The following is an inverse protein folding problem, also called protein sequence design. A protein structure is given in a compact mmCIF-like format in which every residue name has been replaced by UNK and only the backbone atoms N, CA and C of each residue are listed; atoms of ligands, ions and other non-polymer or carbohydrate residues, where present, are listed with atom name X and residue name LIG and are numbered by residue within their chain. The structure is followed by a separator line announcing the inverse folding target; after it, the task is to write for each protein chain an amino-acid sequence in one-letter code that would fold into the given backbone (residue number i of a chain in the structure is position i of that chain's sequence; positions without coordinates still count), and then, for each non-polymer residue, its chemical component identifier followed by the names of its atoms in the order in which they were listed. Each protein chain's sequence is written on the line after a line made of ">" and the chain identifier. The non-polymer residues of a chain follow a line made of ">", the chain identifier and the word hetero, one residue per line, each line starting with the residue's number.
data_IF_770627357230
#
_entry.id   IF_770627357230
#
_cell.length_a   1.000
_cell.length_b   1.000
_cell.length_c   1.000
_cell.angle_alpha   90.00
_cell.angle_beta   90.00
_cell.angle_gamma   90.00
#
_symmetry.space_group_name_H-M   'P 1'
#
loop_
_entity.id
_entity.type
_entity.pdbx_description
1 polymer ?
#
# COMPACT_ATOMS: atom_id res chain seq x y z
N UNK A 1 -12.76 -4.13 -5.54
CA UNK A 1 -11.56 -4.58 -4.87
C UNK A 1 -10.45 -4.82 -4.93
N UNK A 2 -9.86 -4.03 -4.26
CA UNK A 2 -8.59 -4.03 -4.94
C UNK A 2 -6.92 -4.12 -3.97
N UNK A 3 -6.43 -4.80 -4.12
CA UNK A 3 -5.33 -5.06 -3.12
C UNK A 3 -3.65 -4.29 -3.47
N UNK A 4 -3.25 -3.72 -2.55
CA UNK A 4 -2.03 -2.93 -2.64
C UNK A 4 -0.93 -3.09 -1.44
N UNK A 5 0.10 -3.69 -2.22
CA UNK A 5 1.42 -3.72 -1.93
C UNK A 5 1.99 -2.82 -1.63
N UNK A 6 3.04 -2.18 -0.62
CA UNK A 6 3.76 -1.04 -0.45
C UNK A 6 5.22 -1.37 0.61
N UNK A 7 6.27 -0.85 0.06
CA UNK A 7 7.34 -1.34 0.35
C UNK A 7 7.95 0.23 1.65
N UNK A 8 8.45 0.11 2.69
CA UNK A 8 9.02 1.26 2.88
C UNK A 8 10.75 0.98 3.48
N UNK A 9 11.26 2.42 3.30
CA UNK A 9 12.22 2.16 3.78
C UNK A 9 13.13 1.42 4.71
N UNK A 10 14.26 0.42 4.70
CA UNK A 10 14.72 -0.47 5.64
C UNK A 10 15.29 0.41 7.15
N UNK A 11 14.78 1.43 7.22
CA UNK A 11 14.83 2.80 8.36
C UNK A 11 13.79 2.79 8.83
N UNK A 12 12.45 2.14 8.31
CA UNK A 12 11.28 2.08 8.99
C UNK A 12 10.96 1.69 9.68
N UNK A 13 10.64 1.77 11.05
CA UNK A 13 9.99 1.08 12.32
C UNK A 13 9.25 0.48 12.15
N UNK A 14 8.72 -0.70 12.77
CA UNK A 14 7.62 -1.34 12.49
C UNK A 14 5.98 -0.49 12.98
N UNK A 15 6.11 0.62 13.64
CA UNK A 15 5.02 1.43 13.73
C UNK A 15 4.93 2.49 12.61
N UNK A 16 5.89 2.74 11.84
CA UNK A 16 5.89 3.63 10.56
C UNK A 16 4.91 2.53 9.80
N UNK A 17 4.75 1.21 9.41
CA UNK A 17 4.24 0.01 8.58
C UNK A 17 3.19 0.31 9.17
N UNK A 18 2.58 0.13 10.81
CA UNK A 18 0.88 0.11 11.09
C UNK A 18 0.13 1.24 10.97
N UNK A 19 1.22 2.55 11.00
CA UNK A 19 0.50 3.74 10.83
C UNK A 19 0.01 4.22 9.13
N UNK A 20 0.91 3.56 8.60
CA UNK A 20 0.71 3.46 6.91
C UNK A 20 -0.53 2.73 6.36
N UNK A 21 -0.52 1.84 7.15
CA UNK A 21 -2.10 0.69 7.01
C UNK A 21 -3.05 1.19 7.46
N UNK A 22 -2.82 2.17 8.98
CA UNK A 22 -4.46 2.54 9.52
C UNK A 22 -4.47 3.64 8.58
N UNK A 23 -3.65 4.42 8.29
CA UNK A 23 -4.23 5.81 7.16
C UNK A 23 -4.13 5.17 5.57
N UNK A 24 -4.12 4.39 5.50
CA UNK A 24 -4.35 3.63 3.89
C UNK A 24 -6.00 3.14 3.80
N UNK A 25 -5.95 2.00 5.28
CA UNK A 25 -7.56 2.16 5.43
C UNK A 25 -8.56 3.22 5.64
N UNK A 26 -7.98 3.85 6.25
CA UNK A 26 -8.81 5.42 6.43
C UNK A 26 -9.43 6.03 5.63
N UNK A 27 -8.40 6.13 4.51
CA UNK A 27 -8.19 6.71 3.01
C UNK A 27 -9.09 6.13 2.25
N UNK A 28 -9.16 4.75 2.23
CA UNK A 28 -9.57 3.44 1.13
C UNK A 28 -9.79 2.07 1.91
N UNK A 29 -11.11 2.16 2.22
CA UNK A 29 -11.62 1.37 3.23
C UNK A 29 -12.38 0.13 2.45
N UNK A 30 -12.11 0.59 1.39
CA UNK A 30 -12.66 -0.74 0.42
C UNK A 30 -11.75 -1.52 -0.65
N UNK A 31 -10.28 -1.26 -0.24
CA UNK A 31 -8.66 -1.51 -0.46
C UNK A 31 -8.21 -1.96 0.81
N UNK A 32 -7.63 -3.03 0.48
CA UNK A 32 -6.65 -4.15 1.58
C UNK A 32 -5.24 -3.43 1.21
N UNK A 33 -4.36 -3.37 2.36
CA UNK A 33 -3.31 -2.71 2.62
C UNK A 33 -2.27 -3.98 2.90
N UNK A 34 -1.08 -4.18 2.42
CA UNK A 34 -0.77 -4.99 2.46
C UNK A 34 1.02 -4.74 2.49
N UNK A 35 2.00 -4.44 3.46
CA UNK A 35 3.57 -4.45 3.84
C UNK A 35 4.00 -5.59 2.99
N UNK A 36 4.52 -4.89 1.80
CA UNK A 36 5.51 -5.94 1.39
C UNK A 36 6.96 -6.58 1.40
N UNK A 37 7.35 -7.72 1.23
CA UNK A 37 8.24 -8.32 1.75
C UNK A 37 9.92 -7.25 1.51
N UNK A 38 10.78 -6.76 2.29
CA UNK A 38 12.21 -5.85 1.89
C UNK A 38 12.76 -6.49 0.56
N UNK A 39 12.61 -7.90 0.00
CA UNK A 39 13.06 -8.57 -0.79
C UNK A 39 12.33 -8.54 -2.44
N UNK A 40 11.09 -7.93 -2.43
CA UNK A 40 9.96 -7.35 -3.76
C UNK A 40 10.27 -6.21 -4.33
N UNK A 41 10.88 -5.11 -4.09
CA UNK A 41 11.78 -4.33 -5.07
C UNK A 41 12.04 -3.13 -4.50
N UNK A 42 13.35 -3.03 -4.20
CA UNK A 42 13.88 -1.69 -3.49
C UNK A 42 14.12 -1.42 -2.37
N UNK A 43 15.09 -1.03 -1.82
CA UNK A 43 14.88 -0.14 -0.05
C UNK A 43 14.22 0.98 -0.13
N UNK A 44 13.75 1.06 -0.82
CA UNK A 44 12.87 2.69 -1.35
C UNK A 44 11.05 2.55 -0.64
N UNK A 45 10.57 4.10 -0.50
CA UNK A 45 9.24 3.92 -0.19
C UNK A 45 8.09 3.81 -1.26
N UNK A 46 8.14 2.76 -2.13
CA UNK A 46 6.70 2.29 -3.22
C UNK A 46 5.82 1.58 -2.43
N UNK A 47 4.85 2.04 -3.78
CA UNK A 47 3.12 1.28 -3.31
C UNK A 47 2.66 0.67 -4.86
N UNK A 48 2.30 -0.61 -4.55
CA UNK A 48 2.09 -1.39 -6.34
C UNK A 48 0.40 -1.78 -5.82
N UNK A 49 -0.11 -1.41 -6.91
CA UNK A 49 -1.66 -2.47 -6.74
C UNK A 49 -0.99 -3.57 -7.39
N UNK A 50 -1.62 -5.10 -6.69
CA UNK A 50 -1.97 -6.05 -6.78
C UNK A 50 -2.77 -6.51 -8.16
N UNK A 51 -2.27 -6.90 -9.34
CA UNK A 51 -3.52 -7.41 -10.53
C UNK A 51 -3.59 -9.25 -10.33
N UNK A 52 -4.62 -9.47 -9.13
CA UNK A 52 -5.05 -10.83 -8.91
C UNK A 52 -5.32 -11.35 -7.86
N UNK A 53 -6.53 -12.17 -7.39
CA UNK A 53 -6.93 -12.04 -6.43
C UNK A 53 -5.69 -13.66 -5.95
N UNK A 54 -4.84 -13.16 -4.93
CA UNK A 54 -3.79 -14.52 -4.63
C UNK A 54 -4.48 -15.23 -3.30
N UNK A 55 -5.66 -15.76 -3.19
CA UNK A 55 -6.54 -16.15 -2.44
C UNK A 55 -7.77 -16.30 -3.33
N UNK A 56 -7.90 -18.00 -3.25
CA UNK A 56 -8.85 -18.78 -3.81
C UNK A 56 -9.10 -19.15 -5.43
N UNK A 57 -8.83 -20.19 -5.87
CA UNK A 57 -8.74 -21.01 -7.41
C UNK A 57 -10.60 -19.83 -7.96
N UNK A 58 -10.45 -18.89 -8.42
CA UNK A 58 -11.71 -18.17 -9.12
C UNK A 58 -11.63 -18.00 -10.15
N UNK A 59 -11.95 -18.52 -11.20
CA UNK A 59 -12.48 -18.44 -12.48
C UNK A 59 -12.01 -17.22 -13.27
N UNK A 60 -11.45 -17.36 -14.43
CA UNK A 60 -11.14 -16.25 -15.69
C UNK A 60 -12.64 -15.85 -16.04
N UNK A 61 -12.85 -14.44 -15.53
CA UNK A 61 -14.50 -13.77 -15.46
C UNK A 61 -14.04 -12.32 -16.01
N UNK A 62 -13.74 -11.82 -14.95
CA UNK A 62 -13.50 -9.93 -13.92
C UNK A 62 -12.68 -9.82 -13.39
N UNK A 63 -11.02 -9.57 -14.23
CA UNK A 63 -10.32 -9.06 -13.35
C UNK A 63 -10.39 -7.54 -12.79
N UNK A 64 -11.20 -6.97 -11.67
CA UNK A 64 -11.75 -6.02 -11.68
C UNK A 64 -10.25 -5.25 -11.01
N UNK A 65 -10.14 -4.51 -12.15
CA UNK A 65 -8.66 -3.69 -12.13
C UNK A 65 -8.64 -2.38 -11.21
N UNK A 66 -8.15 -1.99 -10.28
CA UNK A 66 -8.26 -0.41 -9.26
C UNK A 66 -8.27 0.72 -10.92
N UNK A 67 -9.18 1.38 -11.02
CA UNK A 67 -9.25 2.20 -12.01
C UNK A 67 -7.64 2.79 -11.49
N UNK A 68 -7.11 3.56 -13.07
CA UNK A 68 -5.66 4.14 -13.15
C UNK A 68 -6.19 5.55 -12.09
N UNK A 69 -6.88 5.95 -12.24
CA UNK A 69 -7.12 6.91 -11.55
C UNK A 69 -6.99 6.63 -10.06
N UNK A 70 -7.35 5.74 -9.78
CA UNK A 70 -7.64 5.48 -7.99
C UNK A 70 -6.05 4.98 -7.67
N UNK A 71 -5.28 4.27 -8.65
CA UNK A 71 -3.99 3.72 -8.33
C UNK A 71 -3.19 5.17 -7.88
N UNK A 72 -3.97 6.05 -8.94
CA UNK A 72 -2.75 7.36 -8.78
C UNK A 72 -3.20 8.15 -7.48
N UNK A 73 -4.67 8.34 -7.21
CA UNK A 73 -4.84 8.74 -5.73
C UNK A 73 -4.28 7.88 -4.79
N UNK A 74 -4.26 5.95 -4.49
CA UNK A 74 -3.61 5.47 -3.49
C UNK A 74 -2.30 6.05 -3.57
N UNK A 75 -1.65 6.46 -4.37
CA UNK A 75 -0.44 6.54 -4.97
C UNK A 75 0.04 7.94 -4.07
N UNK A 76 -0.53 8.62 -4.60
CA UNK A 76 -0.59 10.75 -3.91
C UNK A 76 -0.74 10.27 -2.20
N UNK A 77 -1.82 10.04 -2.14
CA UNK A 77 -1.95 9.54 -0.74
C UNK A 77 -0.74 9.04 0.00
N UNK A 78 -0.33 7.85 0.03
CA UNK A 78 0.88 7.16 0.42
C UNK A 78 2.05 8.18 0.39
N UNK A 79 2.32 9.19 -0.81
CA UNK A 79 3.55 9.46 -0.63
C UNK A 79 3.37 10.87 0.54
N UNK A 80 2.21 11.85 0.70
CA UNK A 80 1.65 12.55 1.60
C UNK A 80 2.06 11.78 3.30
N UNK A 81 1.57 10.27 3.00
CA UNK A 81 1.70 9.45 4.47
C UNK A 81 3.47 9.73 4.61
N UNK A 82 3.83 9.30 3.87
CA UNK A 82 5.63 8.84 4.17
C UNK A 82 6.34 10.32 4.46
N UNK A 83 5.64 11.80 3.47
CA UNK A 83 6.36 12.95 4.00
C UNK A 83 5.97 13.19 5.74
N UNK A 84 4.65 13.03 6.10
CA UNK A 84 3.87 13.30 7.28
C UNK A 84 4.97 12.20 8.34
N UNK A 85 5.37 11.33 8.28
CA UNK A 85 6.36 10.45 8.97
C UNK A 85 7.69 10.84 8.99
N UNK A 86 8.07 11.70 7.79
CA UNK A 86 9.32 12.59 7.96
C UNK A 86 9.57 13.31 8.95
N UNK A 87 8.57 13.90 9.16
CA UNK A 87 8.14 15.01 10.53
C UNK A 87 8.07 14.96 11.82
N UNK A 88 7.59 13.29 11.82
CA UNK A 88 6.99 12.50 13.12
C UNK A 88 8.16 12.62 13.55
N UNK A 89 7.79 12.81 14.80
CA UNK A 89 9.09 12.15 16.17
C UNK A 89 7.81 11.22 17.19
N UNK A 90 8.26 10.12 17.58
CA UNK A 90 7.50 9.53 18.70
C UNK A 90 8.11 10.51 19.98
N UNK A 91 7.00 10.65 20.44
CA UNK A 91 7.12 11.79 21.99
C UNK A 91 7.10 11.00 22.83
#
# INVERSE_FOLDING_TARGET
>A
MGTFIFTLTPDASASAVERVIAELDAAFPQHEFLAGDADIGGFDNSILAVYGSAGSGDLPGETILPNMAQVSEVKMVFRQIIEDLKGWKPS
#
